data_IF_168623893943
#
_entry.id   IF_168623893943
#
_cell.length_a   1.000
_cell.length_b   1.000
_cell.length_c   1.000
_cell.angle_alpha   90.00
_cell.angle_beta   90.00
_cell.angle_gamma   90.00
#
_symmetry.space_group_name_H-M   'P 1'
#
loop_
_entity.id
_entity.type
_entity.pdbx_description
1 polymer ?
#
# COMPACT_ATOMS: atom_id res chain seq x y z
N UNK A 1 -56.70 41.59 -23.86
CA UNK A 1 -55.12 42.24 -23.23
C UNK A 1 -54.48 41.73 -22.43
N UNK A 2 -54.89 40.90 -21.28
CA UNK A 2 -53.74 40.37 -19.75
C UNK A 2 -53.35 38.85 -20.45
N UNK A 3 -53.66 37.99 -21.56
CA UNK A 3 -53.19 36.74 -21.93
C UNK A 3 -51.96 37.50 -22.98
N UNK A 4 -51.98 38.47 -24.13
CA UNK A 4 -51.20 38.99 -24.78
C UNK A 4 -50.21 39.30 -24.05
N UNK A 5 -50.22 40.27 -22.89
CA UNK A 5 -48.94 40.50 -22.47
C UNK A 5 -48.27 39.52 -21.37
N UNK A 6 -48.67 38.27 -20.99
CA UNK A 6 -47.97 37.61 -20.40
C UNK A 6 -47.57 36.84 -21.30
N UNK A 7 -47.79 36.11 -22.90
CA UNK A 7 -47.04 35.88 -23.61
C UNK A 7 -45.58 36.72 -23.92
N UNK A 8 -45.86 38.55 -24.29
CA UNK A 8 -44.86 39.29 -24.30
C UNK A 8 -43.75 39.06 -22.89
N UNK A 9 -44.10 38.70 -21.89
CA UNK A 9 -43.59 38.54 -20.95
C UNK A 9 -43.04 37.43 -20.98
N UNK A 10 -43.12 36.26 -21.24
CA UNK A 10 -42.69 35.35 -21.29
C UNK A 10 -41.61 35.09 -22.23
N UNK A 11 -41.99 35.47 -23.51
CA UNK A 11 -40.92 35.83 -24.83
C UNK A 11 -39.92 36.84 -23.92
N UNK A 12 -39.85 37.63 -23.63
CA UNK A 12 -38.53 38.76 -23.33
C UNK A 12 -37.88 37.96 -22.11
N UNK A 13 -38.91 37.20 -21.28
CA UNK A 13 -37.85 36.42 -19.90
C UNK A 13 -36.92 35.47 -20.97
N UNK A 14 -37.50 34.68 -21.87
CA UNK A 14 -36.54 33.67 -22.72
C UNK A 14 -35.47 34.39 -23.72
N UNK A 15 -35.96 35.20 -23.97
CA UNK A 15 -34.58 36.28 -24.56
C UNK A 15 -33.92 36.53 -23.74
N UNK A 16 -33.82 37.25 -22.05
CA UNK A 16 -32.99 37.21 -21.20
C UNK A 16 -32.21 36.42 -21.11
N UNK A 17 -33.18 34.74 -20.65
CA UNK A 17 -31.98 33.82 -20.11
C UNK A 17 -31.26 33.65 -21.36
N UNK A 18 -31.50 33.15 -22.95
CA UNK A 18 -30.79 33.07 -23.89
C UNK A 18 -29.48 34.05 -24.10
N UNK A 19 -29.43 35.64 -23.58
CA UNK A 19 -29.04 36.46 -23.66
C UNK A 19 -28.08 35.78 -22.40
N UNK A 20 -28.38 35.74 -21.03
CA UNK A 20 -27.71 35.72 -20.59
C UNK A 20 -26.65 34.74 -20.48
N UNK A 21 -27.00 33.46 -21.12
CA UNK A 21 -25.84 32.36 -21.37
C UNK A 21 -25.44 33.10 -22.97
N UNK A 22 -25.94 33.73 -23.83
CA UNK A 22 -24.74 33.67 -25.25
C UNK A 22 -23.86 35.00 -24.01
N UNK A 23 -23.92 35.79 -23.53
CA UNK A 23 -22.95 36.39 -22.68
C UNK A 23 -22.10 36.45 -21.69
N UNK A 24 -22.11 34.93 -21.54
CA UNK A 24 -21.21 34.81 -20.43
C UNK A 24 -20.11 34.25 -21.25
N UNK A 25 -19.54 34.72 -21.49
CA UNK A 25 -17.93 35.06 -22.15
C UNK A 25 -17.55 34.32 -20.78
N UNK A 26 -16.96 32.94 -21.24
CA UNK A 26 -15.75 32.64 -19.86
C UNK A 26 -14.36 33.25 -19.86
N UNK A 27 -14.78 33.86 -18.84
CA UNK A 27 -13.10 34.73 -18.58
C UNK A 27 -11.97 33.88 -19.02
N UNK A 28 -11.51 33.78 -20.43
CA UNK A 28 -10.26 33.84 -20.60
C UNK A 28 -8.84 34.74 -20.15
N UNK A 29 -8.92 34.28 -18.43
CA UNK A 29 -7.87 35.16 -17.73
C UNK A 29 -7.10 33.95 -17.96
N UNK A 30 -6.00 33.86 -18.83
CA UNK A 30 -5.11 33.21 -18.78
C UNK A 30 -4.24 34.45 -19.51
N UNK A 31 -3.48 35.47 -18.57
CA UNK A 31 -2.48 36.37 -19.48
C UNK A 31 -0.94 35.58 -19.36
N UNK A 32 -1.00 34.20 -18.67
CA UNK A 32 0.18 33.66 -19.11
C UNK A 32 -0.05 32.41 -19.74
N UNK A 33 -0.30 32.27 -20.96
CA UNK A 33 -0.30 31.35 -21.76
C UNK A 33 0.84 30.26 -21.58
N UNK A 34 0.72 29.72 -20.68
CA UNK A 34 1.35 28.40 -19.93
C UNK A 34 0.09 27.66 -19.77
N UNK A 35 -0.43 27.18 -20.93
CA UNK A 35 -1.35 25.90 -21.21
C UNK A 35 0.07 24.56 -21.07
N UNK A 36 -0.80 24.12 -19.39
CA UNK A 36 0.61 23.20 -19.04
C UNK A 36 0.55 21.88 -20.21
N UNK A 37 0.75 22.41 -21.49
CA UNK A 37 1.15 21.37 -22.63
C UNK A 37 1.44 20.23 -21.74
N UNK A 38 1.24 19.34 -21.17
CA UNK A 38 2.27 17.71 -20.65
C UNK A 38 1.67 17.36 -21.69
N UNK A 39 2.68 16.88 -22.82
CA UNK A 39 2.88 16.18 -23.73
C UNK A 39 2.95 14.70 -22.88
N UNK A 40 1.46 13.86 -22.83
CA UNK A 40 1.39 12.86 -22.20
C UNK A 40 2.50 11.91 -23.02
N UNK A 41 3.83 11.80 -22.37
CA UNK A 41 3.89 10.42 -23.07
C UNK A 41 3.88 9.29 -22.66
N UNK A 42 3.29 8.14 -22.77
CA UNK A 42 2.79 6.48 -22.90
C UNK A 42 4.17 5.45 -23.12
N UNK A 43 5.07 5.57 -22.29
CA UNK A 43 6.28 4.41 -22.78
C UNK A 43 5.41 3.09 -23.07
N UNK A 44 5.99 2.29 -24.16
CA UNK A 44 6.27 1.18 -23.88
C UNK A 44 6.70 0.56 -22.68
N UNK A 45 5.97 -0.62 -22.31
CA UNK A 45 7.18 -1.35 -21.35
C UNK A 45 7.77 -2.09 -21.58
N UNK A 46 9.22 -2.00 -21.38
CA UNK A 46 9.85 -3.04 -22.39
C UNK A 46 10.68 -4.19 -21.19
N UNK A 47 9.93 -5.57 -21.40
CA UNK A 47 10.12 -6.78 -20.85
C UNK A 47 11.29 -7.53 -21.12
N UNK A 48 11.86 -7.23 -22.54
CA UNK A 48 12.87 -7.85 -22.95
C UNK A 48 14.52 -7.64 -21.65
N UNK A 49 14.45 -6.64 -21.08
CA UNK A 49 15.18 -6.89 -20.00
C UNK A 49 15.65 -7.71 -19.17
N UNK A 50 16.78 -7.64 -18.83
CA UNK A 50 17.05 -9.01 -17.53
C UNK A 50 16.61 -8.24 -16.01
N UNK A 51 15.59 -9.00 -15.51
CA UNK A 51 15.37 -8.70 -13.99
C UNK A 51 15.28 -9.88 -13.55
N UNK A 52 15.41 -9.44 -12.00
CA UNK A 52 15.99 -10.22 -10.87
C UNK A 52 15.04 -10.02 -9.95
N UNK A 53 14.53 -10.91 -8.97
CA UNK A 53 13.95 -11.00 -7.43
C UNK A 53 14.38 -11.49 -6.65
N UNK A 54 15.33 -10.47 -5.74
CA UNK A 54 15.71 -11.51 -4.16
C UNK A 54 17.28 -12.50 -4.56
N UNK A 55 17.75 -11.61 -5.83
CA UNK A 55 18.79 -12.79 -5.98
C UNK A 55 18.39 -13.24 -7.44
N UNK A 56 17.55 -14.37 -7.31
CA UNK A 56 17.20 -14.91 -8.48
C UNK A 56 16.63 -14.35 -9.68
N UNK A 57 17.33 -15.10 -10.73
CA UNK A 57 16.71 -14.40 -12.48
C UNK A 57 15.62 -14.72 -12.46
N UNK A 58 15.09 -13.59 -13.35
CA UNK A 58 13.57 -14.05 -13.87
C UNK A 58 13.41 -14.56 -15.51
N UNK A 59 13.16 -15.92 -15.85
CA UNK A 59 13.77 -16.17 -17.26
C UNK A 59 12.69 -16.21 -18.54
N UNK A 60 12.90 -14.16 -18.76
CA UNK A 60 11.98 -13.49 -19.74
C UNK A 60 12.42 -14.14 -21.21
N UNK A 61 13.50 -15.20 -21.32
CA UNK A 61 13.43 -15.82 -22.64
C UNK A 61 12.00 -16.62 -23.02
N UNK A 62 11.66 -16.81 -21.79
CA UNK A 62 10.00 -17.61 -22.19
C UNK A 62 9.00 -16.68 -22.57
N UNK A 63 8.52 -16.75 -23.64
CA UNK A 63 7.15 -15.71 -24.08
C UNK A 63 6.36 -15.55 -23.01
N UNK A 64 6.17 -16.66 -22.34
CA UNK A 64 4.74 -16.78 -21.23
C UNK A 64 5.36 -15.73 -20.16
N UNK A 65 6.81 -16.05 -19.88
CA UNK A 65 7.04 -15.35 -18.89
C UNK A 65 7.03 -13.65 -18.90
N UNK A 66 7.63 -13.72 -20.34
CA UNK A 66 8.21 -12.43 -20.70
C UNK A 66 6.30 -11.81 -20.60
N UNK A 67 5.28 -12.06 -21.14
CA UNK A 67 4.25 -11.18 -20.98
C UNK A 67 3.09 -11.29 -19.62
N UNK A 68 3.49 -12.34 -18.98
CA UNK A 68 2.93 -12.21 -17.91
C UNK A 68 4.06 -11.14 -17.08
N UNK A 69 5.24 -11.22 -16.73
CA UNK A 69 5.79 -10.06 -16.55
C UNK A 69 5.38 -8.19 -17.00
N UNK A 70 5.21 -8.07 -18.43
CA UNK A 70 4.88 -7.41 -19.25
C UNK A 70 3.59 -6.51 -18.96
N UNK A 71 2.59 -7.41 -19.06
CA UNK A 71 1.25 -6.93 -18.27
C UNK A 71 1.11 -6.56 -17.25
N UNK A 72 1.80 -6.94 -15.93
CA UNK A 72 2.16 -6.43 -14.66
C UNK A 72 2.78 -4.83 -14.63
N UNK A 73 3.96 -4.83 -15.21
CA UNK A 73 4.53 -3.63 -15.41
C UNK A 73 3.83 -2.63 -16.35
N UNK A 74 2.79 -2.77 -17.22
CA UNK A 74 1.71 -1.79 -17.47
C UNK A 74 0.52 -1.93 -16.83
N UNK A 75 -0.01 -2.62 -16.02
CA UNK A 75 -1.01 -2.51 -14.83
C UNK A 75 -0.57 -1.66 -13.77
N UNK A 76 0.97 -1.37 -13.51
CA UNK A 76 1.14 -0.41 -12.20
C UNK A 76 1.86 0.60 -12.76
N UNK A 77 1.87 0.60 -14.33
CA UNK A 77 2.48 2.00 -14.65
C UNK A 77 0.97 2.77 -15.00
N UNK A 78 -0.07 2.24 -15.39
CA UNK A 78 -1.23 3.18 -15.53
C UNK A 78 -1.89 3.28 -14.16
N UNK A 79 -1.98 2.40 -13.49
CA UNK A 79 -2.81 2.30 -12.18
C UNK A 79 -2.33 3.62 -11.37
N UNK A 80 -2.23 5.03 -11.86
CA UNK A 80 -1.66 6.27 -11.35
C UNK A 80 -1.77 6.54 -10.11
N UNK A 81 -3.40 6.64 -9.34
CA UNK A 81 -3.78 6.61 -8.02
C UNK A 81 -3.32 5.97 -7.23
N UNK A 82 -2.81 4.63 -7.50
CA UNK A 82 -2.28 3.75 -6.45
C UNK A 82 -0.59 3.56 -6.16
N UNK A 83 -0.25 4.20 -7.49
CA UNK A 83 1.38 4.01 -7.44
C UNK A 83 2.19 5.19 -7.23
N UNK A 84 1.24 6.79 -7.71
CA UNK A 84 1.41 7.98 -7.17
C UNK A 84 1.48 7.94 -5.63
N UNK A 85 0.64 7.71 -4.71
CA UNK A 85 0.03 7.19 -3.34
C UNK A 85 1.23 6.44 -2.80
N UNK A 86 2.05 5.11 -3.45
CA UNK A 86 2.71 4.21 -3.17
C UNK A 86 4.38 4.61 -2.92
N UNK A 87 4.00 5.64 -4.17
CA UNK A 87 5.56 6.48 -4.22
C UNK A 87 5.81 7.38 -3.04
N UNK A 88 5.07 8.01 -2.68
CA UNK A 88 4.81 9.17 -1.66
C UNK A 88 4.93 8.12 -0.22
N UNK A 89 4.59 7.38 -0.17
CA UNK A 89 4.33 6.40 1.02
C UNK A 89 5.58 5.46 1.19
N UNK A 90 6.39 5.38 0.30
CA UNK A 90 7.75 4.54 0.30
C UNK A 90 8.95 5.26 1.39
N UNK A 91 8.77 6.55 1.04
CA UNK A 91 9.56 7.57 1.88
C UNK A 91 8.85 7.14 3.51
N UNK A 92 7.74 6.93 3.99
CA UNK A 92 7.56 6.77 4.98
C UNK A 92 7.81 6.14 6.08
N UNK A 93 7.37 4.69 5.17
CA UNK A 93 7.99 3.15 5.73
C UNK A 93 8.74 2.55 5.25
N UNK A 94 9.36 2.76 4.03
CA UNK A 94 10.69 1.46 3.82
C UNK A 94 11.88 1.45 5.30
N UNK A 95 11.59 3.04 5.15
CA UNK A 95 13.06 3.23 6.80
C UNK A 95 12.64 2.67 7.66
N UNK A 96 11.07 2.51 8.13
CA UNK A 96 11.17 1.22 9.23
C UNK A 96 10.92 -0.14 8.82
N UNK A 97 10.60 -0.59 7.44
CA UNK A 97 10.77 -2.07 6.81
C UNK A 97 12.03 -2.19 6.93
N UNK A 98 12.82 -2.16 5.77
CA UNK A 98 14.25 -2.50 5.72
C UNK A 98 15.44 -2.66 6.50
N UNK A 99 15.57 -2.03 7.77
CA UNK A 99 16.12 -2.47 8.70
C UNK A 99 15.95 -3.65 9.18
N UNK A 100 14.51 -3.95 9.45
CA UNK A 100 13.97 -5.30 10.08
C UNK A 100 14.32 -6.08 9.06
N UNK A 101 14.10 -6.32 7.81
CA UNK A 101 14.12 -7.27 6.75
C UNK A 101 15.42 -7.56 6.73
N UNK A 102 16.97 -6.94 7.19
CA UNK A 102 18.01 -6.95 7.58
C UNK A 102 18.41 -7.79 8.07
N UNK A 103 17.94 -7.39 9.51
CA UNK A 103 18.30 -8.01 10.77
C UNK A 103 17.92 -9.55 11.01
N UNK A 104 16.85 -9.89 10.38
CA UNK A 104 16.43 -11.50 9.28
C UNK A 104 17.01 -11.96 8.44
N UNK A 105 17.71 -11.37 7.68
CA UNK A 105 18.43 -11.52 6.80
C UNK A 105 17.41 -12.33 5.17
N UNK A 106 16.22 -11.50 5.41
CA UNK A 106 15.49 -11.29 4.43
C UNK A 106 15.61 -10.46 3.28
N UNK A 107 16.10 -10.45 2.13
CA UNK A 107 15.79 -9.73 0.72
C UNK A 107 15.06 -8.28 1.03
N UNK A 108 15.91 -7.42 0.40
CA UNK A 108 15.08 -6.15 0.75
C UNK A 108 13.91 -6.04 -0.21
N UNK A 109 14.31 -6.75 -1.21
CA UNK A 109 12.95 -6.70 -2.98
C UNK A 109 11.32 -7.56 -1.74
N UNK A 110 11.59 -8.15 -0.36
CA UNK A 110 10.35 -8.35 0.14
C UNK A 110 9.73 -7.50 0.91
N UNK A 111 10.26 -6.11 0.91
CA UNK A 111 9.49 -4.97 1.19
C UNK A 111 8.13 -4.57 0.47
N UNK A 112 8.47 -5.20 -0.88
CA UNK A 112 7.46 -5.12 -2.11
C UNK A 112 6.15 -5.44 -1.76
N UNK A 113 6.10 -6.77 -1.24
CA UNK A 113 4.97 -7.72 -0.22
C UNK A 113 4.17 -6.46 0.18
N UNK A 114 4.80 -6.02 1.10
CA UNK A 114 4.14 -5.10 1.69
C UNK A 114 2.96 -3.82 1.44
N UNK A 115 3.71 -3.15 -0.47
CA UNK A 115 3.16 -2.92 -1.14
C UNK A 115 2.04 -3.17 -1.99
N UNK A 116 2.34 -4.66 -2.11
CA UNK A 116 1.07 -5.68 -3.42
C UNK A 116 -0.22 -6.14 -1.90
N UNK A 117 0.37 -6.12 -1.04
CA UNK A 117 -0.84 -6.14 -0.12
C UNK A 117 -1.72 -5.52 0.64
N UNK A 118 -1.29 -4.46 0.70
CA UNK A 118 -2.00 -2.95 1.15
C UNK A 118 -1.70 -1.70 0.40
N UNK A 119 -1.10 -1.26 -0.43
CA UNK A 119 -0.33 -0.17 -0.60
C UNK A 119 0.28 0.70 0.60
N UNK A 120 1.23 -0.22 1.11
CA UNK A 120 1.73 0.52 2.70
C UNK A 120 0.42 1.62 3.36
N UNK A 121 -0.55 0.80 3.43
CA UNK A 121 -1.48 1.13 4.71
C UNK A 121 -1.67 0.04 5.81
N UNK A 122 -2.27 0.42 6.90
CA UNK A 122 -3.19 -0.66 7.29
C UNK A 122 -4.73 -0.96 7.27
N UNK A 123 -4.66 -1.70 6.07
CA UNK A 123 -5.69 -2.22 4.73
C UNK A 123 -6.54 -3.38 5.91
N UNK A 124 -7.60 -3.54 5.62
CA UNK A 124 -8.68 -4.73 6.24
C UNK A 124 -8.90 -5.49 4.82
N UNK A 125 -8.85 -6.56 4.82
CA UNK A 125 -9.25 -7.34 3.56
C UNK A 125 -10.88 -7.90 3.91
N UNK A 126 -11.72 -8.21 2.89
CA UNK A 126 -12.88 -8.38 3.27
C UNK A 126 -13.59 -9.92 4.02
N UNK A 127 -12.20 -10.97 3.82
CA UNK A 127 -11.76 -11.82 4.23
C UNK A 127 -11.46 -11.55 5.84
N UNK A 128 -10.41 -10.96 6.20
CA UNK A 128 -10.10 -10.32 7.33
C UNK A 128 -8.80 -10.21 7.93
N UNK A 129 -8.10 -10.63 6.59
CA UNK A 129 -6.46 -10.11 6.69
C UNK A 129 -6.25 -8.69 6.99
N UNK A 130 -5.40 -8.57 7.73
CA UNK A 130 -4.93 -7.11 7.90
C UNK A 130 -3.73 -6.23 8.46
N UNK A 131 -2.98 -5.15 7.73
CA UNK A 131 -1.94 -4.23 8.73
C UNK A 131 -1.33 -4.71 6.83
N UNK A 132 0.06 -4.09 7.38
CA UNK A 132 0.61 -3.79 6.18
C UNK A 132 1.23 -5.02 5.37
N UNK A 133 1.00 -6.13 6.40
CA UNK A 133 1.91 -7.74 5.57
C UNK A 133 0.62 -8.36 5.29
N UNK A 134 -0.75 -7.92 5.60
CA UNK A 134 -2.16 -8.87 5.48
C UNK A 134 -2.15 -10.16 6.04
N UNK A 135 -2.22 -10.40 7.25
CA UNK A 135 -2.03 -10.95 8.68
C UNK A 135 -3.39 -11.39 8.95
N UNK A 136 -3.99 -12.94 8.31
CA UNK A 136 -4.87 -13.68 9.11
C UNK A 136 -4.80 -13.97 10.56
N UNK A 137 -5.59 -13.43 11.19
CA UNK A 137 -5.92 -13.75 12.79
C UNK A 137 -5.22 -15.04 13.53
N UNK A 138 -5.31 -16.05 12.61
CA UNK A 138 -4.70 -17.43 13.40
C UNK A 138 -2.83 -17.24 13.03
N UNK A 139 -2.90 -17.00 11.66
CA UNK A 139 -1.52 -16.56 11.21
C UNK A 139 -0.50 -15.75 12.24
N UNK A 140 -1.04 -14.69 12.45
CA UNK A 140 -0.29 -13.56 13.45
C UNK A 140 -0.12 -13.99 14.72
N UNK A 141 -1.10 -14.26 15.24
CA UNK A 141 -1.16 -15.02 16.60
C UNK A 141 -0.08 -16.56 17.03
N UNK A 142 0.09 -16.72 15.43
CA UNK A 142 1.38 -18.23 15.19
C UNK A 142 2.68 -17.96 15.67
N UNK A 143 2.84 -16.30 15.08
CA UNK A 143 4.17 -15.19 14.97
C UNK A 143 3.73 -14.39 15.96
N UNK A 144 3.18 -14.69 16.91
CA UNK A 144 3.46 -13.91 18.26
C UNK A 144 2.78 -12.40 18.42
N UNK A 145 1.99 -12.27 17.64
CA UNK A 145 0.95 -10.92 17.39
C UNK A 145 -0.01 -11.49 18.66
N UNK A 146 -0.15 -10.26 19.30
CA UNK A 146 -1.60 -10.26 19.80
C UNK A 146 -2.77 -9.14 19.30
N UNK A 147 -3.83 -10.50 19.01
CA UNK A 147 -5.22 -9.87 18.20
C UNK A 147 -5.82 -10.13 19.26
N UNK A 148 -6.81 -8.73 19.68
CA UNK A 148 -8.16 -9.14 20.39
C UNK A 148 -8.65 -7.47 20.31
N UNK A 149 -10.15 -7.24 21.08
CA UNK A 149 -10.82 -5.91 20.37
C UNK A 149 -10.29 -4.88 20.85
N UNK A 150 -9.19 -4.66 21.79
CA UNK A 150 -8.77 -3.58 22.12
C UNK A 150 -7.29 -3.17 21.41
N UNK A 151 -6.02 -4.63 21.34
CA UNK A 151 -5.01 -4.13 20.65
C UNK A 151 -4.64 -5.41 19.76
N UNK A 152 -4.91 -4.71 18.22
CA UNK A 152 -4.36 -5.78 17.03
C UNK A 152 -3.04 -5.20 16.41
N UNK A 153 -2.22 -6.32 16.77
CA UNK A 153 -0.68 -6.28 16.30
C UNK A 153 -0.34 -6.14 15.35
N UNK A 154 -1.29 -6.85 14.13
CA UNK A 154 -1.04 -6.51 12.64
C UNK A 154 -1.18 -5.28 12.73
N UNK A 155 -1.91 -3.85 12.58
CA UNK A 155 -1.49 -2.80 12.65
C UNK A 155 -0.54 -2.06 13.09
N UNK A 156 0.40 -2.92 13.84
CA UNK A 156 1.60 -2.26 14.82
C UNK A 156 2.94 -3.13 13.74
N UNK A 157 3.28 -2.05 12.63
CA UNK A 157 3.76 -1.92 11.42
C UNK A 157 5.64 -2.91 11.78
N UNK A 158 6.25 -2.11 12.85
CA UNK A 158 7.77 -3.32 13.74
C UNK A 158 6.96 -4.66 13.64
N UNK A 159 6.45 -4.66 14.56
CA UNK A 159 5.61 -5.94 15.29
C UNK A 159 5.73 -6.86 14.06
N UNK A 160 4.72 -6.34 12.86
CA UNK A 160 4.13 -7.10 12.20
C UNK A 160 5.41 -7.58 10.79
N UNK A 161 6.54 -6.80 10.97
CA UNK A 161 7.32 -6.55 9.92
C UNK A 161 8.21 -7.99 10.46
N UNK A 162 8.71 -8.02 11.44
CA UNK A 162 8.61 -8.80 12.89
C UNK A 162 8.66 -10.48 11.58
N UNK A 163 7.17 -10.67 12.01
CA UNK A 163 6.45 -11.49 12.40
C UNK A 163 6.42 -12.18 10.44
N UNK A 164 6.35 -10.61 9.98
CA UNK A 164 6.72 -11.55 8.17
C UNK A 164 7.60 -11.84 8.02
N UNK A 165 8.87 -11.68 8.35
CA UNK A 165 10.08 -11.90 8.57
C UNK A 165 10.11 -13.29 8.87
N UNK A 166 9.84 -13.61 10.03
CA UNK A 166 9.80 -15.06 10.58
C UNK A 166 9.38 -16.12 9.45
N UNK A 167 8.12 -15.49 9.03
CA UNK A 167 6.91 -16.26 8.12
C UNK A 167 7.69 -16.18 6.73
N UNK A 168 8.29 -15.45 5.97
CA UNK A 168 9.04 -16.00 5.13
C UNK A 168 10.22 -16.82 4.91
N UNK A 169 11.32 -16.17 5.95
CA UNK A 169 11.99 -17.61 6.00
C UNK A 169 11.45 -18.90 6.65
N UNK A 170 10.70 -19.26 6.96
CA UNK A 170 9.86 -20.86 7.65
C UNK A 170 9.94 -20.91 5.90
N UNK A 171 9.32 -20.17 5.32
CA UNK A 171 8.80 -20.68 3.90
C UNK A 171 9.68 -21.04 2.82
N UNK A 172 10.93 -19.66 2.99
CA UNK A 172 12.27 -20.36 2.52
C UNK A 172 13.60 -21.18 2.63
N UNK A 173 13.38 -21.76 4.31
CA UNK A 173 13.41 -22.65 4.44
C UNK A 173 12.61 -24.11 4.01
N UNK A 174 11.69 -23.81 3.28
CA UNK A 174 10.49 -25.12 2.98
C UNK A 174 11.17 -24.69 1.51
N UNK A 175 10.94 -24.15 0.81
CA UNK A 175 11.14 -24.21 -0.87
C UNK A 175 12.11 -23.74 -1.22
N UNK A 176 13.14 -23.20 -0.78
CA UNK A 176 14.45 -23.19 -1.49
C UNK A 176 15.00 -22.08 -1.92
N UNK A 177 13.95 -21.39 -2.46
CA UNK A 177 13.79 -20.47 -3.80
C UNK A 177 12.99 -18.92 -2.64
N UNK A 178 13.36 -17.83 -2.88
CA UNK A 178 12.83 -16.66 -2.54
C UNK A 178 11.34 -16.46 -3.34
N UNK A 179 11.54 -16.73 -4.78
CA UNK A 179 10.62 -16.57 -5.66
C UNK A 179 9.59 -17.86 -5.02
N UNK A 180 9.70 -18.88 -4.91
CA UNK A 180 8.87 -19.71 -4.56
C UNK A 180 8.27 -19.40 -3.23
N UNK A 181 8.59 -18.43 -2.63
CA UNK A 181 8.68 -17.98 -1.15
C UNK A 181 7.56 -17.20 -0.87
N UNK A 182 7.38 -16.11 -2.19
CA UNK A 182 6.82 -15.07 -2.61
C UNK A 182 5.56 -15.71 -3.34
N UNK A 183 5.39 -16.19 -3.91
CA UNK A 183 4.07 -17.21 -4.56
C UNK A 183 3.42 -18.11 -3.27
N UNK A 184 4.32 -18.59 -2.21
CA UNK A 184 3.72 -19.24 -1.17
C UNK A 184 3.21 -18.67 -0.39
N UNK A 185 3.75 -17.35 -0.04
CA UNK A 185 3.19 -15.91 0.89
C UNK A 185 1.70 -15.92 0.40
N UNK A 186 1.23 -15.65 -0.92
CA UNK A 186 0.03 -15.24 -1.48
C UNK A 186 -1.11 -16.21 -1.29
N UNK A 187 -0.90 -17.71 -1.93
CA UNK A 187 -1.72 -18.77 -2.03
C UNK A 187 -1.52 -19.48 -0.79
N UNK A 188 -0.85 -18.83 0.41
CA UNK A 188 -0.41 -20.43 1.31
C UNK A 188 0.46 -21.52 1.15
N UNK A 189 1.65 -22.30 2.19
CA UNK A 189 2.62 -22.84 2.02
C UNK A 189 1.99 -24.52 1.67
N UNK A 190 0.99 -24.74 2.05
CA UNK A 190 0.55 -26.18 2.07
C UNK A 190 -0.11 -26.10 0.13
N UNK A 191 -1.05 -25.00 -0.18
CA UNK A 191 -1.29 -24.78 -1.24
C UNK A 191 -0.16 -24.76 -2.16
N UNK A 192 0.82 -24.40 -1.82
CA UNK A 192 2.04 -23.92 -2.76
C UNK A 192 2.04 -25.29 -3.15
N UNK A 193 2.69 -25.98 -2.29
CA UNK A 193 3.21 -27.32 -2.23
C UNK A 193 2.99 -28.44 -3.32
N UNK A 194 1.29 -28.51 -2.92
CA UNK A 194 0.46 -29.24 -3.50
C UNK A 194 0.40 -29.16 -4.34
N UNK A 195 0.54 -28.18 -5.58
CA UNK A 195 0.42 -27.53 -6.60
C UNK A 195 2.22 -28.04 -7.35
N UNK A 196 2.87 -28.13 -6.26
CA UNK A 196 4.66 -28.10 -6.95
C UNK A 196 4.52 -29.85 -7.41
N UNK A 197 4.00 -30.25 -6.38
CA UNK A 197 4.11 -32.08 -5.92
C UNK A 197 2.88 -32.69 -7.16
N UNK A 198 2.02 -31.99 -7.26
CA UNK A 198 0.66 -32.34 -8.26
C UNK A 198 1.40 -32.26 -9.90
N UNK A 199 1.87 -31.39 -10.08
CA UNK A 199 2.06 -30.59 -11.86
C UNK A 199 3.84 -30.96 -11.80
N UNK A 200 4.68 -31.60 -10.56
CA UNK A 200 6.38 -31.87 -10.86
C UNK A 200 6.77 -31.05 -11.14
N UNK A 201 6.93 -30.01 -10.28
CA UNK A 201 7.81 -28.49 -10.82
C UNK A 201 7.69 -28.15 -9.68
N UNK A 202 9.68 -27.40 -9.67
CA UNK A 202 9.56 -26.50 -8.28
C UNK A 202 9.91 -25.55 -8.90
N UNK A 203 9.38 -24.76 -9.68
CA UNK A 203 10.10 -23.97 -10.40
C UNK A 203 8.32 -23.00 -10.74
N UNK A 204 8.31 -22.08 -10.13
CA UNK A 204 6.87 -20.89 -10.18
C UNK A 204 6.49 -20.96 -11.63
N UNK A 205 7.87 -20.28 -12.35
CA UNK A 205 7.00 -19.88 -13.64
C UNK A 205 6.65 -21.28 -14.36
N UNK A 206 6.66 -22.01 -14.13
CA UNK A 206 6.45 -23.10 -14.84
C UNK A 206 4.60 -24.20 -14.35
N UNK A 207 4.12 -23.19 -13.11
CA UNK A 207 3.08 -23.30 -12.24
C UNK A 207 2.23 -22.67 -13.16
N UNK A 208 1.16 -24.17 -13.45
CA UNK A 208 -0.39 -23.91 -13.51
C UNK A 208 -1.18 -23.62 -12.25
N UNK A 209 -1.11 -22.40 -11.81
CA UNK A 209 -2.04 -22.08 -10.92
C UNK A 209 -3.15 -20.98 -10.92
N UNK A 210 -3.69 -20.53 -9.82
CA UNK A 210 -4.62 -19.85 -9.43
C UNK A 210 -4.05 -18.39 -10.21
N UNK A 211 -5.36 -17.87 -10.97
CA UNK A 211 -4.68 -16.48 -11.52
C UNK A 211 -3.99 -15.74 -10.63
N UNK A 212 -4.33 -15.33 -9.60
CA UNK A 212 -3.92 -14.22 -8.15
C UNK A 212 -2.44 -14.64 -8.03
N UNK A 213 -2.24 -15.66 -7.93
CA UNK A 213 -1.02 -16.29 -7.32
C UNK A 213 0.09 -16.57 -8.55
N UNK A 214 -1.00 -16.64 -9.80
CA UNK A 214 0.48 -16.88 -10.80
C UNK A 214 0.58 -15.16 -11.37
N UNK A 215 0.56 -14.69 -11.03
CA UNK A 215 1.05 -13.03 -11.16
C UNK A 215 1.40 -12.34 -10.21
N UNK A 216 1.43 -13.14 -9.02
CA UNK A 216 2.14 -12.61 -7.61
C UNK A 216 3.11 -11.93 -7.77
N UNK A 217 4.63 -13.02 -8.24
CA UNK A 217 5.49 -12.34 -8.12
C UNK A 217 5.81 -11.76 -9.41
N UNK A 218 5.54 -11.34 -10.68
CA UNK A 218 5.73 -10.64 -11.54
C UNK A 218 4.49 -9.07 -10.68
N UNK A 219 3.69 -9.23 -10.13
CA UNK A 219 3.43 -8.07 -9.53
C UNK A 219 4.23 -7.16 -8.95
N UNK A 220 4.85 -8.47 -7.71
CA UNK A 220 5.84 -7.71 -6.30
C UNK A 220 6.68 -6.91 -7.49
N UNK A 221 7.78 -7.60 -8.41
CA UNK A 221 8.94 -7.31 -9.22
C UNK A 221 8.08 -6.24 -10.08
N UNK A 222 7.38 -5.55 -10.68
CA UNK A 222 6.69 -4.88 -11.39
C UNK A 222 6.44 -3.36 -10.53
N UNK A 223 6.39 -4.09 -9.29
CA UNK A 223 5.81 -3.13 -8.17
C UNK A 223 7.48 -2.22 -8.06
N UNK A 224 7.92 -2.80 -8.10
CA UNK A 224 10.06 -2.43 -7.60
C UNK A 224 9.79 -1.77 -8.80
N UNK A 225 10.31 -1.92 -9.94
CA UNK A 225 10.87 -1.41 -11.08
C UNK A 225 10.25 -0.23 -11.02
N UNK A 226 8.83 0.09 -10.71
CA UNK A 226 8.02 1.12 -11.00
C UNK A 226 8.40 2.23 -9.73
N UNK A 227 8.73 1.57 -8.88
CA UNK A 227 8.88 2.17 -7.14
C UNK A 227 10.31 2.27 -7.26
N UNK A 228 11.15 2.13 -7.84
CA UNK A 228 12.75 2.25 -8.02
C UNK A 228 13.21 3.29 -8.95
N UNK A 229 12.83 3.23 -9.99
CA UNK A 229 12.54 3.84 -11.70
C UNK A 229 11.89 4.99 -11.92
N UNK A 230 11.01 5.36 -11.26
CA UNK A 230 9.68 6.28 -11.23
C UNK A 230 9.76 7.10 -12.66
N UNK A 231 10.64 7.57 -13.23
CA UNK A 231 10.75 8.23 -14.54
C UNK A 231 10.76 7.59 -15.40
N UNK A 232 11.31 6.40 -15.57
CA UNK A 232 11.24 5.18 -16.71
C UNK A 232 9.64 4.82 -16.99
N UNK A 233 8.91 5.15 -15.72
CA UNK A 233 7.58 4.78 -16.49
C UNK A 233 6.66 6.20 -16.32
N UNK A 234 7.11 7.31 -16.09
CA UNK A 234 6.51 8.63 -16.29
C UNK A 234 6.07 9.39 -15.51
N UNK A 235 6.69 8.93 -14.08
CA UNK A 235 5.98 9.25 -12.56
C UNK A 235 7.18 10.23 -12.00
N UNK A 236 6.78 11.53 -12.01
CA UNK A 236 7.47 12.68 -11.43
C UNK A 236 7.11 13.18 -10.33
N UNK A 237 7.89 12.54 -9.20
CA UNK A 237 7.29 13.30 -7.95
C UNK A 237 8.32 13.92 -7.24
N UNK A 238 8.11 14.78 -6.70
CA UNK A 238 9.27 15.72 -6.01
C UNK A 238 9.46 15.07 -4.51
N UNK A 239 10.38 15.30 -4.10
CA UNK A 239 10.78 14.56 -2.64
C UNK A 239 10.40 15.55 -1.91
N UNK A 240 9.94 17.05 -1.93
CA UNK A 240 9.09 17.45 -0.86
C UNK A 240 7.25 17.37 -0.68
N UNK A 241 7.02 16.80 -2.34
CA UNK A 241 5.75 15.83 -2.04
C UNK A 241 5.25 14.72 -1.29
N UNK A 242 6.92 14.00 -1.34
CA UNK A 242 6.36 12.76 -0.65
C UNK A 242 6.07 12.74 1.17
N UNK A 243 6.02 11.71 1.03
CA UNK A 243 5.48 11.39 2.77
C UNK A 243 6.48 11.24 3.66
N UNK A 244 7.06 12.40 4.46
CA UNK A 244 7.92 12.14 5.98
C UNK A 244 7.51 10.81 6.76
N UNK A 245 8.92 10.20 7.42
CA UNK A 245 8.63 9.64 8.47
C UNK A 245 8.29 10.05 9.63
N UNK A 246 7.42 9.25 10.44
CA UNK A 246 6.28 10.17 11.55
C UNK A 246 7.52 9.40 12.56
N UNK A 247 8.60 10.06 12.47
CA UNK A 247 9.83 9.86 13.58
C UNK A 247 9.72 11.06 14.80
N UNK A 248 8.86 12.03 14.50
CA UNK A 248 8.92 12.91 15.64
C UNK A 248 7.84 12.59 16.94
N UNK A 249 8.47 11.54 17.88
CA UNK A 249 7.47 11.19 18.88
C UNK A 249 8.54 10.54 19.92
N UNK A 250 7.91 11.07 21.05
CA UNK A 250 8.70 9.84 22.48
C UNK A 250 7.87 8.38 22.84
N UNK A 251 8.30 7.84 23.47
CA UNK A 251 8.18 6.62 24.02
C UNK A 251 7.36 6.62 25.31
N UNK A 252 6.24 6.38 25.65
CA UNK A 252 6.06 5.95 26.95
C UNK A 252 5.47 4.31 27.17
N UNK A 253 6.04 3.93 27.95
CA UNK A 253 6.02 2.83 28.71
C UNK A 253 4.54 2.89 29.25
N UNK A 254 3.61 1.50 29.27
CA UNK A 254 2.44 1.78 29.95
C UNK A 254 2.11 -0.08 30.39
N UNK A 255 2.49 -0.37 31.53
CA UNK A 255 1.94 -1.80 32.13
C UNK A 255 0.72 -1.92 32.98
N UNK A 256 -0.23 -0.75 33.17
CA UNK A 256 -1.56 -0.77 33.54
C UNK A 256 -2.55 -0.78 32.56
N UNK A 257 -3.99 -0.67 33.18
CA UNK A 257 -4.96 0.06 32.20
C UNK A 257 -4.91 1.15 31.78
N UNK A 258 -5.13 1.72 30.91
CA UNK A 258 -5.63 3.43 30.42
C UNK A 258 -7.71 3.09 29.77
N UNK A 259 -8.21 3.66 31.05
CA UNK A 259 -9.84 3.64 31.16
C UNK A 259 -10.05 4.92 29.46
N UNK A 260 -9.24 5.61 29.46
CA UNK A 260 -9.74 6.74 28.29
C UNK A 260 -8.07 7.08 27.54
N UNK A 261 -8.30 6.65 26.41
CA UNK A 261 -7.20 6.86 25.47
C UNK A 261 -7.15 8.36 25.28
N UNK A 262 -8.15 9.06 25.04
CA UNK A 262 -8.79 10.83 24.79
C UNK A 262 -8.17 11.66 26.06
N UNK A 263 -8.20 11.34 27.75
CA UNK A 263 -7.40 11.68 28.80
C UNK A 263 -5.96 11.26 28.52
N UNK A 264 -5.59 10.26 28.22
CA UNK A 264 -4.00 9.51 28.06
C UNK A 264 -3.49 10.91 27.07
N UNK A 265 -4.07 10.48 25.93
CA UNK A 265 -3.38 12.01 24.91
C UNK A 265 -3.48 13.43 25.07
N UNK A 266 -4.74 13.83 25.93
CA UNK A 266 -4.83 15.15 26.95
C UNK A 266 -3.24 15.13 27.83
N UNK A 267 -3.28 14.53 28.58
CA UNK A 267 -1.93 14.16 29.43
C UNK A 267 -0.58 14.30 28.82
N UNK A 268 -0.95 13.56 27.44
CA UNK A 268 0.66 13.98 26.90
C UNK A 268 0.79 15.03 26.05
N UNK A 269 -0.12 16.01 25.81
CA UNK A 269 -0.37 17.15 25.25
C UNK A 269 -0.41 17.03 23.67
N UNK A 270 -1.19 16.12 23.53
CA UNK A 270 -1.36 15.44 22.35
C UNK A 270 -3.18 15.28 21.94
N UNK A 271 -3.25 15.07 20.45
CA UNK A 271 -5.10 14.62 20.16
C UNK A 271 -5.25 13.22 20.37
N UNK A 272 -6.42 12.63 20.32
CA UNK A 272 -6.98 11.28 20.19
C UNK A 272 -6.35 10.86 18.78
N UNK A 273 -6.37 11.92 18.00
CA UNK A 273 -6.44 11.66 16.23
C UNK A 273 -4.99 11.13 16.39
N UNK A 274 -4.11 11.88 16.65
CA UNK A 274 -2.64 12.17 16.27
C UNK A 274 -2.27 10.37 17.56
N UNK A 275 -2.88 10.17 18.77
CA UNK A 275 -2.35 8.79 19.22
C UNK A 275 -2.36 7.68 18.52
N UNK A 276 -3.58 7.72 17.93
CA UNK A 276 -4.27 6.96 17.10
C UNK A 276 -3.72 6.67 15.62
N UNK A 277 -3.53 7.26 15.27
CA UNK A 277 -2.43 7.72 14.14
C UNK A 277 -1.24 7.07 13.81
N UNK A 278 -0.22 7.20 15.37
CA UNK A 278 0.88 7.00 15.56
C UNK A 278 0.63 5.49 16.33
N UNK A 279 -0.33 4.82 17.01
CA UNK A 279 -0.72 4.08 17.38
C UNK A 279 -1.80 2.93 17.06
N UNK A 280 -1.44 3.00 15.50
CA UNK A 280 -3.04 2.42 14.86
C UNK A 280 -3.25 1.02 15.74
N UNK A 281 -2.39 0.35 15.94
CA UNK A 281 -2.58 -0.74 17.08
C UNK A 281 -3.48 -0.72 18.01
N UNK A 282 -3.82 0.47 18.68
CA UNK A 282 -4.43 0.29 19.62
C UNK A 282 -6.12 0.70 19.10
N UNK A 283 -6.99 -0.38 19.07
CA UNK A 283 -8.40 -0.30 18.05
C UNK A 283 -9.68 0.49 19.11
N UNK A 284 -9.27 -0.31 20.42
CA UNK A 284 -10.44 0.56 21.36
C UNK A 284 -10.14 2.30 21.58
N UNK A 285 -11.11 2.52 22.36
CA UNK A 285 -11.02 4.31 23.34
C UNK A 285 -10.00 3.66 24.90
N UNK A 286 -9.74 2.47 24.93
CA UNK A 286 -8.99 2.16 26.02
C UNK A 286 -8.66 1.30 26.39
N UNK A 287 -7.41 0.49 27.02
CA UNK A 287 -6.77 -0.15 27.38
C UNK A 287 -7.00 -0.99 28.30
N UNK A 288 -7.54 -2.34 28.96
CA UNK A 288 -7.86 -2.43 29.67
C UNK A 288 -6.84 -3.25 30.36
N UNK A 289 -5.83 -3.94 29.94
CA UNK A 289 -4.81 -4.51 29.83
C UNK A 289 -4.66 -5.41 31.44
N UNK A 290 -4.86 -6.44 31.83
CA UNK A 290 -5.49 -7.08 32.73
C UNK A 290 -4.52 -7.86 33.35
N UNK A 291 -3.37 -7.85 32.49
CA UNK A 291 -2.41 -9.13 32.11
C UNK A 291 -1.03 -8.70 32.32
N UNK A 292 -1.26 -7.03 33.13
CA UNK A 292 -0.15 -6.10 32.90
C UNK A 292 1.01 -6.49 32.01
N UNK A 293 0.48 -6.47 30.93
CA UNK A 293 1.78 -6.25 29.42
C UNK A 293 2.49 -4.82 29.21
N UNK A 294 3.53 -5.14 29.45
CA UNK A 294 4.23 -3.37 28.84
C UNK A 294 4.03 -3.12 27.51
N UNK A 295 3.43 -2.10 27.36
CA UNK A 295 2.99 -1.42 25.76
C UNK A 295 4.08 -0.03 25.64
N UNK A 296 5.15 -0.36 24.66
CA UNK A 296 5.83 1.07 24.32
C UNK A 296 4.44 1.88 23.33
N UNK A 297 4.02 2.85 23.69
CA UNK A 297 3.05 3.19 23.24
C UNK A 297 3.91 5.02 22.62
N UNK A 298 3.95 5.03 21.25
CA UNK A 298 3.86 6.58 20.88
C UNK A 298 3.39 8.04 20.78
N UNK A 299 3.93 8.69 21.30
CA UNK A 299 3.54 10.14 21.75
C UNK A 299 3.86 11.14 20.69
N UNK A 300 3.04 11.17 19.87
CA UNK A 300 3.78 12.60 18.91
C UNK A 300 4.22 14.15 19.73
N UNK A 301 5.23 14.70 19.23
CA UNK A 301 5.81 15.40 19.99
C UNK A 301 4.79 17.14 19.28
N UNK A 302 4.54 17.83 20.06
CA UNK A 302 4.18 19.29 18.91
C UNK A 302 5.13 19.73 18.30
N UNK A 303 4.65 19.76 17.17
CA UNK A 303 6.01 20.84 16.25
C UNK A 303 5.92 22.31 16.64
#
# INVERSE_FOLDING_TARGET
MRNTIKYYLAIMAAFATVAIFASYETPTNDPDGTAYNRSIYIPSVDATDEYWFAGERIPTENFDVRERLERELIVNTYYHTSTILNLKKMTRFFPVIEPILKEYGVPEDFKYLAVAESNLSNAKSPVGAKGFWQFMRGTASDYGLQVNTEVDERYHLEKATRAACKYLKKYHEKFGSWINTAAAYNMGPSGFAKEMERQKSDNYFDLNINEETSRYVFRILAIREVLEKPTKFGFDIPEEEKYMPLNNYSVVQVDGAIPNLGDFAKKYGTTYRMLKLYNPWLLSYKLTNSKKKTYDIKIPKQD
#
